data_IF_070194793810
#
_entry.id   IF_070194793810
#
_cell.length_a   1.000
_cell.length_b   1.000
_cell.length_c   1.000
_cell.angle_alpha   90.00
_cell.angle_beta   90.00
_cell.angle_gamma   90.00
#
_symmetry.space_group_name_H-M   'P 1'
#
loop_
_entity.id
_entity.type
_entity.pdbx_description
1 polymer ?
#
# COMPACT_ATOMS: atom_id res chain seq x y z
N UNK A 1 -2.59 -2.34 -17.10
CA UNK A 1 -1.98 -0.89 -16.43
C UNK A 1 -2.57 -0.42 -15.06
N UNK A 2 -1.33 -0.50 -14.15
CA UNK A 2 -2.67 -0.34 -12.81
C UNK A 2 -2.70 1.63 -12.78
N UNK A 3 -3.96 2.14 -12.32
CA UNK A 3 -3.66 3.69 -12.50
C UNK A 3 -3.87 3.95 -11.14
N UNK A 4 -2.93 5.18 -10.74
CA UNK A 4 -2.42 5.68 -9.70
C UNK A 4 -3.74 6.95 -9.60
N UNK A 5 -3.83 6.94 -8.46
CA UNK A 5 -5.12 8.22 -7.89
C UNK A 5 -4.66 8.77 -6.72
N UNK A 6 -4.46 10.50 -6.67
CA UNK A 6 -4.75 10.93 -5.32
C UNK A 6 -5.84 11.14 -4.52
N UNK A 7 -5.59 10.98 -3.34
CA UNK A 7 -7.06 11.55 -2.57
C UNK A 7 -7.07 12.91 -2.37
N UNK A 8 -8.15 13.18 -2.30
CA UNK A 8 -8.84 14.81 -2.47
C UNK A 8 -9.05 15.45 -1.04
N UNK A 9 -9.39 14.25 -0.39
CA UNK A 9 -10.72 14.38 0.43
C UNK A 9 -10.02 13.38 1.74
N UNK A 10 -9.88 13.29 2.85
CA UNK A 10 -10.06 12.26 4.22
C UNK A 10 -11.12 11.52 4.04
N UNK A 11 -10.61 10.21 3.86
CA UNK A 11 -11.53 9.09 3.56
C UNK A 11 -11.36 7.67 4.98
N UNK A 12 -12.46 7.73 5.57
CA UNK A 12 -12.44 6.78 6.92
C UNK A 12 -13.40 5.53 6.70
N UNK A 13 -12.62 4.42 6.51
CA UNK A 13 -12.83 3.17 6.34
C UNK A 13 -14.39 3.41 7.51
N UNK A 14 -15.73 2.79 7.22
CA UNK A 14 -16.35 2.10 7.94
C UNK A 14 -16.79 0.89 8.17
N UNK A 15 -16.64 0.26 7.15
CA UNK A 15 -16.32 -1.45 6.76
C UNK A 15 -15.04 -1.72 6.56
N UNK A 16 -14.95 -3.19 7.26
CA UNK A 16 -13.50 -3.94 6.88
C UNK A 16 -13.19 -4.10 5.57
N UNK A 17 -14.25 -3.58 4.31
CA UNK A 17 -14.02 -3.75 2.79
C UNK A 17 -13.51 -2.61 2.50
N UNK A 18 -13.56 -1.45 3.16
CA UNK A 18 -13.13 -0.61 2.83
C UNK A 18 -11.73 -0.22 3.19
N UNK A 19 -10.93 1.34 2.67
CA UNK A 19 -9.74 1.71 3.25
C UNK A 19 -9.68 3.18 3.88
N UNK A 20 -9.64 3.23 5.03
CA UNK A 20 -8.67 4.35 5.47
C UNK A 20 -7.80 4.66 5.06
N UNK A 21 -8.38 6.68 4.51
CA UNK A 21 -7.07 6.85 3.48
C UNK A 21 -7.26 8.39 3.64
N UNK A 22 -6.24 8.85 3.44
CA UNK A 22 -5.67 10.49 4.12
C UNK A 22 -5.59 11.52 2.60
N UNK A 23 -6.17 12.76 2.50
CA UNK A 23 -6.11 13.53 1.57
C UNK A 23 -4.44 13.45 1.23
N UNK A 24 -4.15 13.44 -0.09
CA UNK A 24 -2.58 13.50 -0.72
C UNK A 24 -2.35 12.05 -0.81
N UNK A 25 -2.71 11.53 -0.01
CA UNK A 25 -2.31 9.56 -0.29
C UNK A 25 -2.52 9.24 -2.12
N UNK A 26 -1.45 8.53 -2.11
CA UNK A 26 -1.55 7.42 -3.40
C UNK A 26 -2.42 6.19 -3.54
N UNK A 27 -2.89 5.82 -3.95
CA UNK A 27 -3.28 4.66 -4.37
C UNK A 27 -3.52 4.27 -5.69
N UNK A 28 -3.18 2.67 -5.75
CA UNK A 28 -3.09 2.39 -6.68
C UNK A 28 -4.80 1.25 -7.44
N UNK A 29 -5.08 2.12 -8.38
CA UNK A 29 -6.88 1.54 -8.94
C UNK A 29 -6.08 -0.05 -9.63
N UNK A 30 -6.88 -1.00 -8.89
CA UNK A 30 -7.17 -2.57 -9.65
C UNK A 30 -8.06 -2.52 -10.46
N UNK A 31 -9.37 -1.92 -9.92
CA UNK A 31 -10.92 -2.70 -10.42
C UNK A 31 -12.07 -1.26 -10.16
N UNK A 32 -12.77 -0.80 -11.05
CA UNK A 32 -14.16 -0.32 -10.50
C UNK A 32 -14.62 -1.60 -10.05
N UNK A 33 -15.62 -1.24 -8.94
CA UNK A 33 -16.63 -1.80 -8.25
C UNK A 33 -17.80 -1.50 -8.98
N UNK A 34 -17.92 -0.08 -9.51
CA UNK A 34 -19.71 0.53 -9.51
C UNK A 34 -18.87 1.83 -9.82
N UNK A 35 -20.12 2.60 -10.23
CA UNK A 35 -19.77 4.04 -10.82
C UNK A 35 -19.03 4.98 -9.49
N UNK A 36 -19.49 4.66 -8.18
CA UNK A 36 -19.26 5.60 -7.18
C UNK A 36 -18.25 4.53 -6.25
N UNK A 37 -17.63 3.38 -6.41
CA UNK A 37 -16.25 2.84 -5.82
C UNK A 37 -15.20 2.37 -6.90
N UNK A 38 -14.72 1.98 -6.27
CA UNK A 38 -13.27 2.08 -6.64
C UNK A 38 -12.41 0.99 -5.95
N UNK A 39 -11.83 -0.42 -6.44
CA UNK A 39 -11.08 -0.87 -5.75
C UNK A 39 -9.68 -0.71 -6.10
N UNK A 40 -8.81 -0.41 -4.81
CA UNK A 40 -7.21 -0.58 -4.83
C UNK A 40 -6.51 -0.60 -3.60
N UNK A 41 -5.68 -0.37 -3.73
CA UNK A 41 -3.91 -1.11 -2.58
C UNK A 41 -3.62 0.34 -2.20
N UNK A 42 -3.81 0.21 -0.85
CA UNK A 42 -3.07 1.34 0.17
C UNK A 42 -1.98 1.25 0.82
N UNK A 43 -0.63 0.97 0.57
CA UNK A 43 0.50 0.72 1.83
C UNK A 43 0.26 -0.97 2.11
N UNK A 44 0.25 -1.41 0.97
CA UNK A 44 -0.03 -3.14 0.68
C UNK A 44 -1.65 -3.89 1.60
N UNK A 45 -2.48 -2.72 1.39
CA UNK A 45 -3.52 -2.94 2.15
C UNK A 45 -4.82 -2.70 0.93
N UNK A 46 -5.60 -3.98 0.55
CA UNK A 46 -6.59 -3.90 -0.36
C UNK A 46 -7.82 -3.39 0.05
N UNK A 47 -8.58 -2.76 -0.89
CA UNK A 47 -10.19 -2.11 -0.25
C UNK A 47 -10.88 -1.46 -1.11
N UNK A 48 -11.80 -1.09 -0.85
CA UNK A 48 -13.10 0.17 -2.07
C UNK A 48 -13.13 1.63 -1.04
N UNK A 49 -12.79 2.40 -2.11
CA UNK A 49 -13.01 4.07 -1.69
C UNK A 49 -13.58 4.59 -2.63
N UNK A 50 -14.84 5.56 -2.44
CA UNK A 50 -14.96 6.47 -3.47
C UNK A 50 -14.74 7.10 -4.73
N UNK A 51 -15.09 6.76 -5.58
CA UNK A 51 -14.36 7.46 -6.98
C UNK A 51 -14.66 9.18 -7.08
N UNK A 52 -15.35 9.61 -6.22
CA UNK A 52 -15.35 10.86 -6.42
C UNK A 52 -14.50 11.50 -5.46
N UNK A 53 -13.41 10.70 -4.44
CA UNK A 53 -12.75 11.46 -3.53
C UNK A 53 -11.76 11.07 -3.78
N UNK A 54 -11.20 10.72 -4.78
CA UNK A 54 -9.70 10.20 -5.61
C UNK A 54 -9.71 11.15 -7.01
N UNK A 55 -8.11 11.65 -7.69
CA UNK A 55 -8.13 12.11 -8.68
C UNK A 55 -7.16 11.75 -9.15
N UNK A 56 -7.40 10.79 -10.30
CA UNK A 56 -6.53 9.89 -11.12
C UNK A 56 -5.37 10.56 -11.78
N UNK A 57 -4.43 10.24 -11.46
CA UNK A 57 -3.24 10.75 -11.76
C UNK A 57 -2.59 10.40 -13.55
N UNK A 58 -1.94 11.10 -14.24
CA UNK A 58 -1.29 10.62 -15.70
C UNK A 58 -0.11 9.79 -14.99
N UNK A 59 0.00 8.95 -16.28
CA UNK A 59 1.26 7.74 -15.71
C UNK A 59 2.78 8.37 -16.14
N UNK A 60 2.63 9.67 -16.23
CA UNK A 60 3.90 10.70 -16.21
C UNK A 60 4.26 11.12 -14.99
N UNK A 61 3.33 11.29 -14.49
CA UNK A 61 3.58 11.88 -12.77
C UNK A 61 4.01 10.36 -12.49
N UNK A 62 5.36 10.85 -11.89
CA UNK A 62 6.36 10.02 -10.88
C UNK A 62 5.38 10.38 -9.35
N UNK A 63 5.15 9.43 -8.57
CA UNK A 63 4.12 10.20 -7.69
C UNK A 63 4.74 10.90 -6.46
N UNK A 64 5.64 11.81 -5.82
CA UNK A 64 6.37 12.28 -5.15
C UNK A 64 5.41 12.55 -3.93
N UNK A 65 5.73 11.59 -2.54
CA UNK A 65 4.92 11.77 -1.87
C UNK A 65 5.26 13.16 -1.25
N UNK A 66 4.03 13.51 -1.15
CA UNK A 66 4.26 14.79 -0.49
C UNK A 66 4.63 15.19 0.94
N UNK A 67 4.63 13.96 1.61
CA UNK A 67 5.00 13.60 2.97
C UNK A 67 6.13 12.52 2.43
N UNK A 68 7.09 13.10 3.23
CA UNK A 68 7.81 12.33 4.06
C UNK A 68 7.92 11.22 4.05
N UNK A 69 7.44 9.74 4.43
CA UNK A 69 7.17 8.91 4.82
C UNK A 69 7.67 9.24 5.93
N UNK A 70 5.89 9.55 7.09
CA UNK A 70 6.10 9.13 8.76
C UNK A 70 6.98 7.52 8.55
N UNK A 71 7.71 7.42 9.33
CA UNK A 71 8.67 6.69 9.71
C UNK A 71 7.73 5.71 10.02
N UNK A 72 6.67 4.53 8.90
CA UNK A 72 6.25 3.66 9.47
C UNK A 72 7.42 2.13 9.74
N UNK A 73 7.55 2.08 10.48
CA UNK A 73 8.53 1.25 11.75
C UNK A 73 7.81 0.30 11.18
N UNK A 74 7.98 -0.41 9.68
CA UNK A 74 7.93 -1.56 9.54
C UNK A 74 8.52 -2.57 10.76
N UNK A 75 7.90 -2.49 11.60
CA UNK A 75 8.10 -2.98 13.15
C UNK A 75 8.15 -4.55 12.84
N UNK A 76 9.50 -5.13 11.78
CA UNK A 76 9.81 -6.35 11.71
C UNK A 76 10.45 -6.64 12.96
N UNK A 77 9.84 -7.66 13.40
CA UNK A 77 10.48 -8.29 14.63
C UNK A 77 11.66 -8.58 14.54
N UNK A 78 12.20 -8.41 15.76
CA UNK A 78 14.00 -8.66 15.83
C UNK A 78 13.91 -10.09 16.27
N UNK A 79 14.40 -10.95 15.09
CA UNK A 79 15.01 -12.23 15.55
C UNK A 79 16.41 -12.61 15.11
N UNK A 80 17.13 -13.39 16.54
CA UNK A 80 18.07 -13.73 16.68
C UNK A 80 18.49 -15.14 16.05
N UNK A 81 18.72 -15.50 15.65
CA UNK A 81 19.77 -17.00 14.45
C UNK A 81 20.64 -17.48 15.88
N UNK A 82 19.40 -18.45 16.72
CA UNK A 82 20.25 -19.28 17.69
C UNK A 82 21.55 -20.53 16.77
N UNK A 83 21.11 -20.68 16.17
CA UNK A 83 22.49 -21.28 15.40
C UNK A 83 22.75 -20.91 14.26
N UNK A 84 23.71 -21.45 13.00
CA UNK A 84 24.19 -21.14 11.93
C UNK A 84 23.41 -22.36 10.96
N UNK A 85 23.19 -21.47 9.94
CA UNK A 85 22.17 -22.47 9.11
C UNK A 85 22.59 -22.06 7.58
N UNK A 86 22.70 -22.58 6.98
CA UNK A 86 23.22 -22.86 5.38
C UNK A 86 22.27 -23.38 4.16
N UNK A 87 21.35 -22.33 3.74
CA UNK A 87 20.33 -22.71 2.67
C UNK A 87 21.13 -23.60 1.76
N UNK A 88 20.20 -24.48 0.63
CA UNK A 88 20.66 -25.82 0.00
C UNK A 88 20.05 -25.29 -0.66
N UNK A 89 18.64 -24.94 -0.50
CA UNK A 89 17.80 -24.47 -1.66
C UNK A 89 17.85 -23.03 -2.22
N UNK A 90 17.65 -22.32 -3.42
CA UNK A 90 17.39 -21.46 -4.11
C UNK A 90 16.60 -20.49 -3.07
N UNK A 91 15.11 -20.84 -2.46
CA UNK A 91 14.46 -20.24 -1.84
C UNK A 91 15.38 -19.66 -0.17
N UNK A 92 16.12 -20.41 0.28
CA UNK A 92 16.62 -20.17 1.32
C UNK A 92 17.69 -19.76 1.55
N UNK A 93 17.99 -18.66 2.71
CA UNK A 93 18.48 -17.89 3.01
C UNK A 93 19.31 -18.63 4.45
N UNK A 94 20.78 -18.42 4.07
CA UNK A 94 21.79 -18.85 5.30
C UNK A 94 21.98 -17.52 6.04
N UNK A 95 22.31 -17.85 7.03
CA UNK A 95 22.37 -16.95 8.41
C UNK A 95 23.50 -17.45 9.95
N UNK A 96 24.00 -16.59 9.99
CA UNK A 96 24.76 -17.14 11.40
C UNK A 96 24.51 -16.54 12.73
N UNK A 97 24.40 -17.16 13.95
CA UNK A 97 24.51 -16.87 15.16
C UNK A 97 25.62 -15.42 15.43
#
# INVERSE_FOLDING_TARGET
QMKAARLKFNFQAETPKELTLQKGDIVYIHKEVDRNWLEGEHHGRVGIFPSNYVEILPPTEVPKPIKAPTLQVLEYGEALALYNFRGDLHVELSFRK
#
